data_IF_835748845924
#
_entry.id   IF_835748845924
#
_cell.length_a   1.000
_cell.length_b   1.000
_cell.length_c   1.000
_cell.angle_alpha   90.00
_cell.angle_beta   90.00
_cell.angle_gamma   90.00
#
_symmetry.space_group_name_H-M   'P 1'
#
loop_
_entity.id
_entity.type
_entity.pdbx_description
1 polymer ?
#
# COMPACT_ATOMS: atom_id res chain seq x y z
N UNK A 1 -12.64 -13.40 -16.76
CA UNK A 1 -11.59 -12.76 -15.61
C UNK A 1 -10.11 -12.69 -16.70
N UNK A 2 -10.02 -11.65 -16.46
CA UNK A 2 -8.55 -11.59 -17.50
C UNK A 2 -7.33 -11.84 -17.04
N UNK A 3 -6.48 -12.76 -17.41
CA UNK A 3 -5.14 -13.30 -16.96
C UNK A 3 -4.06 -12.81 -17.57
N UNK A 4 -3.25 -11.93 -17.38
CA UNK A 4 -2.00 -11.47 -17.56
C UNK A 4 -1.19 -12.00 -17.12
N UNK A 5 0.49 -12.64 -17.86
CA UNK A 5 1.10 -12.92 -17.26
C UNK A 5 2.62 -11.97 -16.63
N UNK A 6 3.00 -12.08 -15.81
CA UNK A 6 3.91 -11.24 -15.27
C UNK A 6 5.04 -11.89 -14.46
N UNK A 7 6.12 -12.05 -14.77
CA UNK A 7 7.24 -12.42 -14.29
C UNK A 7 7.03 -14.40 -13.72
N UNK A 8 6.09 -14.97 -14.14
CA UNK A 8 5.94 -16.48 -13.44
C UNK A 8 4.91 -16.42 -12.89
N UNK A 9 4.29 -15.27 -12.01
CA UNK A 9 3.11 -15.13 -11.66
C UNK A 9 2.13 -15.21 -12.53
N UNK A 10 0.34 -15.72 -11.98
CA UNK A 10 -0.74 -14.88 -12.89
C UNK A 10 -0.93 -14.32 -12.04
N UNK A 11 -1.99 -13.25 -12.49
CA UNK A 11 -3.05 -12.56 -11.86
C UNK A 11 -4.08 -12.51 -12.52
N UNK A 12 -5.87 -13.34 -11.58
CA UNK A 12 -7.29 -13.54 -11.72
C UNK A 12 -7.60 -12.47 -10.83
N UNK A 13 -8.57 -11.70 -11.61
CA UNK A 13 -9.68 -11.32 -10.86
C UNK A 13 -10.74 -12.12 -11.23
N UNK A 14 -11.41 -12.35 -9.97
CA UNK A 14 -12.75 -13.01 -10.00
C UNK A 14 -13.66 -12.11 -9.38
N UNK A 15 -14.98 -12.15 -9.75
CA UNK A 15 -16.46 -11.22 -9.31
C UNK A 15 -17.42 -13.18 -8.86
N UNK A 16 -18.24 -12.35 -8.12
CA UNK A 16 -18.93 -13.80 -7.63
C UNK A 16 -19.54 -13.36 -6.04
N UNK A 17 -20.64 -14.19 -5.68
CA UNK A 17 -21.29 -14.53 -4.41
C UNK A 17 -21.24 -15.46 -3.34
N UNK A 18 -19.87 -16.18 -3.71
CA UNK A 18 -19.21 -17.10 -3.18
C UNK A 18 -18.43 -16.81 -1.82
N UNK A 19 -18.11 -17.27 -0.91
CA UNK A 19 -17.31 -17.00 0.36
C UNK A 19 -15.69 -17.10 0.39
N UNK A 20 -15.24 -15.79 0.10
CA UNK A 20 -13.74 -15.42 -0.19
C UNK A 20 -12.95 -16.41 0.26
N UNK A 21 -13.18 -16.67 1.68
CA UNK A 21 -12.15 -17.32 2.64
C UNK A 21 -12.78 -18.88 2.43
N UNK A 22 -13.22 -19.19 2.30
CA UNK A 22 -13.60 -21.01 1.98
C UNK A 22 -12.80 -21.36 0.44
N UNK A 23 -13.16 -20.37 -0.91
CA UNK A 23 -12.23 -20.65 -1.88
C UNK A 23 -10.85 -20.69 -1.55
N UNK A 24 -10.62 -19.44 -0.80
CA UNK A 24 -8.80 -19.59 -0.74
C UNK A 24 -8.51 -20.78 0.21
N UNK A 25 -9.34 -21.14 1.17
CA UNK A 25 -8.82 -22.51 2.17
C UNK A 25 -8.73 -23.34 1.13
N UNK A 26 -9.88 -23.83 0.17
CA UNK A 26 -10.07 -25.09 -0.49
C UNK A 26 -8.64 -24.87 -1.62
N UNK A 27 -8.37 -23.47 -1.91
CA UNK A 27 -6.70 -23.93 -3.00
C UNK A 27 -5.78 -24.08 -1.97
N UNK A 28 -5.71 -23.94 -1.08
CA UNK A 28 -4.54 -24.37 0.15
C UNK A 28 -4.37 -25.45 0.89
N UNK A 29 -5.41 -26.20 0.99
CA UNK A 29 -5.16 -27.34 1.85
C UNK A 29 -4.89 -28.47 1.85
N UNK A 30 -3.78 -28.31 0.50
CA UNK A 30 -3.24 -29.76 0.10
C UNK A 30 -1.55 -29.35 0.07
N UNK A 31 -0.98 -28.45 0.36
CA UNK A 31 0.51 -28.30 -0.32
C UNK A 31 1.40 -27.44 0.85
N UNK A 32 1.15 -28.22 2.21
CA UNK A 32 2.12 -26.75 3.53
C UNK A 32 2.81 -26.13 3.35
N UNK A 33 1.50 -25.17 3.09
CA UNK A 33 2.20 -23.69 3.25
C UNK A 33 2.37 -23.21 4.16
N UNK A 34 3.37 -22.29 4.81
CA UNK A 34 2.84 -21.14 5.63
C UNK A 34 1.75 -19.82 5.46
N UNK A 35 0.73 -19.89 5.88
CA UNK A 35 -0.48 -18.66 5.49
C UNK A 35 -0.13 -17.54 6.81
N UNK A 36 -0.24 -16.19 6.39
CA UNK A 36 -0.30 -15.55 6.88
C UNK A 36 -1.86 -14.26 6.49
N UNK A 37 -2.88 -14.33 7.28
CA UNK A 37 -4.23 -13.72 7.04
C UNK A 37 -4.52 -12.75 8.14
N UNK A 38 -5.50 -12.23 7.11
CA UNK A 38 -5.93 -11.01 8.07
C UNK A 38 -7.30 -10.71 7.31
N UNK A 39 -8.38 -10.17 8.70
CA UNK A 39 -9.77 -10.08 8.28
C UNK A 39 -10.27 -9.12 8.45
N UNK A 40 -10.91 -8.31 7.63
CA UNK A 40 -11.80 -6.74 8.00
C UNK A 40 -13.07 -6.99 8.54
N UNK A 41 -13.16 -6.04 9.08
CA UNK A 41 -14.63 -6.02 9.74
C UNK A 41 -16.02 -5.54 8.97
N UNK A 42 -15.35 -5.27 7.35
CA UNK A 42 -16.24 -4.78 6.62
C UNK A 42 -16.46 -6.12 5.13
N UNK A 43 -16.05 -7.10 5.71
CA UNK A 43 -15.79 -8.52 5.08
C UNK A 43 -14.51 -8.57 3.83
N UNK A 44 -13.82 -7.59 4.05
CA UNK A 44 -12.42 -7.91 3.75
C UNK A 44 -11.40 -8.89 4.14
N UNK A 45 -11.05 -9.78 3.08
CA UNK A 45 -10.28 -10.87 3.35
C UNK A 45 -8.67 -10.89 2.31
N UNK A 46 -7.93 -11.13 3.26
CA UNK A 46 -6.41 -11.04 2.73
C UNK A 46 -5.65 -12.28 3.24
N UNK A 47 -5.18 -12.68 2.20
CA UNK A 47 -4.43 -14.18 2.54
C UNK A 47 -3.11 -14.08 1.96
N UNK A 48 -1.87 -14.21 2.37
CA UNK A 48 -0.39 -14.79 2.10
C UNK A 48 -0.27 -15.82 2.06
N UNK A 49 0.07 -16.56 0.34
CA UNK A 49 0.89 -17.85 1.52
C UNK A 49 2.29 -18.72 0.82
N UNK A 50 3.13 -18.98 2.00
CA UNK A 50 4.80 -18.98 1.90
C UNK A 50 4.54 -20.08 1.77
N UNK A 51 6.11 -20.70 0.77
CA UNK A 51 6.77 -21.78 0.73
C UNK A 51 8.30 -21.70 0.47
N UNK A 52 8.83 -22.02 1.62
CA UNK A 52 10.56 -21.88 1.70
C UNK A 52 11.13 -20.75 1.54
N UNK A 53 9.79 -19.29 2.00
CA UNK A 53 9.90 -17.86 2.26
C UNK A 53 9.94 -17.41 0.96
N UNK A 54 9.44 -18.25 -0.14
CA UNK A 54 8.91 -17.52 -1.36
C UNK A 54 7.36 -17.43 -1.27
N UNK A 55 6.82 -16.39 -2.14
CA UNK A 55 5.55 -16.09 -2.18
C UNK A 55 4.62 -16.99 -3.51
N UNK A 56 3.93 -17.80 -2.83
CA UNK A 56 3.31 -18.80 -3.58
C UNK A 56 1.93 -17.82 -4.23
N UNK A 57 1.19 -17.39 -3.54
CA UNK A 57 -0.46 -17.12 -3.54
C UNK A 57 -0.67 -15.62 -2.77
N UNK A 58 -1.07 -15.13 -3.39
CA UNK A 58 -1.62 -13.13 -2.76
C UNK A 58 -2.93 -13.54 -2.86
N UNK A 59 -3.69 -13.13 -1.71
CA UNK A 59 -5.31 -13.15 -2.40
C UNK A 59 -6.13 -12.05 -1.39
N UNK A 60 -6.79 -11.33 -2.26
CA UNK A 60 -7.30 -10.23 -1.85
C UNK A 60 -9.04 -9.91 -1.93
N UNK A 61 -9.87 -10.20 -1.33
CA UNK A 61 -10.73 -10.18 -1.02
C UNK A 61 -11.94 -9.20 -0.45
N UNK A 62 -12.85 -8.39 -0.98
CA UNK A 62 -13.84 -7.35 -0.40
C UNK A 62 -15.21 -7.05 -0.95
N UNK A 63 -16.28 -6.45 -0.41
CA UNK A 63 -16.98 -6.25 -1.11
C UNK A 63 -16.91 -5.67 -2.07
N UNK A 64 -16.15 -4.66 -2.02
CA UNK A 64 -15.62 -3.50 -3.13
C UNK A 64 -14.54 -3.68 -3.65
N UNK A 65 -13.91 -3.44 -4.95
CA UNK A 65 -12.62 -3.76 -5.67
C UNK A 65 -11.25 -2.83 -4.60
N UNK A 66 -10.71 -3.40 -3.45
CA UNK A 66 -10.09 -3.31 -2.83
C UNK A 66 -9.00 -2.19 -3.97
N UNK A 67 -8.29 -1.21 -3.44
CA UNK A 67 -7.10 -0.23 -3.95
C UNK A 67 -5.96 -1.08 -3.86
N UNK A 68 -5.45 -1.73 -4.75
CA UNK A 68 -4.27 -2.62 -4.68
C UNK A 68 -3.09 -2.15 -5.41
N UNK A 69 -1.69 -2.05 -4.49
CA UNK A 69 -0.83 -1.55 -5.28
C UNK A 69 0.30 -2.83 -6.15
N UNK A 70 -0.44 -3.21 -7.37
CA UNK A 70 -0.01 -4.14 -8.07
C UNK A 70 1.44 -4.82 -8.29
N UNK A 71 1.94 -3.39 -8.10
CA UNK A 71 3.60 -3.72 -8.78
C UNK A 71 4.52 -4.16 -7.83
N UNK A 72 4.12 -3.62 -6.11
CA UNK A 72 4.34 -4.33 -5.15
C UNK A 72 3.84 -5.46 -5.06
N UNK A 73 2.82 -6.38 -5.05
CA UNK A 73 2.32 -7.54 -5.21
C UNK A 73 3.14 -8.18 -6.30
N UNK A 74 3.60 -7.74 -7.28
CA UNK A 74 4.02 -8.69 -8.53
C UNK A 74 5.66 -8.94 -8.12
N UNK A 75 6.08 -7.81 -7.50
CA UNK A 75 7.38 -7.73 -6.90
C UNK A 75 8.27 -8.47 -5.92
N UNK A 76 6.83 -8.83 -5.03
CA UNK A 76 7.14 -9.79 -4.33
C UNK A 76 7.16 -11.39 -3.94
N UNK A 77 6.61 -11.70 -5.66
CA UNK A 77 7.09 -12.96 -6.15
C UNK A 77 8.23 -12.94 -6.52
N UNK A 78 9.11 -11.97 -7.28
CA UNK A 78 10.01 -11.96 -7.58
C UNK A 78 11.58 -12.37 -6.44
N UNK A 79 11.13 -11.47 -5.75
CA UNK A 79 12.29 -11.00 -4.54
C UNK A 79 11.06 -10.75 -3.18
N UNK A 80 10.78 -11.53 -2.81
CA UNK A 80 9.80 -11.49 -1.39
C UNK A 80 10.37 -10.81 -0.04
N UNK A 81 9.89 -9.85 0.73
CA UNK A 81 10.33 -8.80 1.51
C UNK A 81 11.08 -9.47 2.61
N UNK A 82 11.85 -9.61 3.28
CA UNK A 82 12.85 -9.97 4.37
C UNK A 82 12.42 -9.82 5.72
N UNK A 83 11.35 -8.73 5.93
CA UNK A 83 11.49 -7.87 7.07
C UNK A 83 9.79 -8.10 7.21
N UNK A 84 9.14 -8.09 8.70
CA UNK A 84 8.02 -7.90 8.98
C UNK A 84 6.84 -6.62 8.74
N UNK A 85 7.36 -5.41 8.64
CA UNK A 85 7.09 -4.64 7.88
C UNK A 85 6.55 -4.71 6.24
N UNK A 86 7.50 -5.27 5.46
CA UNK A 86 7.40 -5.41 4.25
C UNK A 86 6.30 -6.54 4.00
N UNK A 87 6.45 -7.57 4.69
CA UNK A 87 5.38 -8.36 4.64
C UNK A 87 3.85 -7.86 5.16
N UNK A 88 3.79 -6.97 6.06
CA UNK A 88 2.61 -6.44 6.81
C UNK A 88 2.51 -5.29 5.36
N UNK A 89 3.32 -4.51 4.71
CA UNK A 89 2.63 -3.94 3.23
C UNK A 89 1.82 -4.85 2.33
N UNK A 90 2.78 -5.79 2.12
CA UNK A 90 2.29 -7.21 1.07
C UNK A 90 0.41 -7.68 1.68
N UNK A 91 0.65 -7.40 2.98
CA UNK A 91 -0.63 -8.13 3.20
C UNK A 91 -1.97 -7.42 3.46
N UNK A 92 -1.25 -5.84 3.50
CA UNK A 92 -2.16 -4.82 3.14
C UNK A 92 -2.39 -4.47 1.72
N UNK A 93 -1.93 -5.22 0.48
CA UNK A 93 -2.27 -5.09 -0.50
C UNK A 93 -1.36 -3.72 -1.29
N UNK A 94 -0.73 -2.74 -0.38
CA UNK A 94 -0.37 -1.68 -0.87
C UNK A 94 1.49 -1.17 0.03
N UNK A 95 1.77 -0.40 -0.55
CA UNK A 95 3.17 -0.46 0.18
C UNK A 95 2.86 0.07 1.69
N UNK A 96 3.32 -0.20 2.69
CA UNK A 96 3.55 0.16 3.54
C UNK A 96 3.84 2.06 3.36
N UNK A 97 2.89 2.52 3.51
CA UNK A 97 2.94 3.88 3.53
C UNK A 97 3.01 4.19 5.01
N UNK A 98 4.23 3.73 5.48
CA UNK A 98 5.12 3.58 6.52
C UNK A 98 4.23 5.16 7.70
N UNK A 99 4.48 4.82 8.89
CA UNK A 99 4.40 6.60 9.36
C UNK A 99 5.80 7.10 8.89
N UNK A 100 5.88 6.89 8.16
CA UNK A 100 6.96 7.89 7.01
C UNK A 100 5.81 8.90 6.40
N UNK A 101 4.93 8.84 6.31
CA UNK A 101 4.22 10.08 6.04
C UNK A 101 4.33 11.16 6.86
N UNK A 102 4.08 10.90 8.36
CA UNK A 102 3.95 11.04 9.36
C UNK A 102 2.38 11.81 9.72
N UNK A 103 2.36 12.80 10.02
CA UNK A 103 0.85 13.49 10.13
C UNK A 103 -0.02 13.82 8.61
N UNK A 104 -1.08 13.59 8.03
CA UNK A 104 -1.27 14.01 7.01
C UNK A 104 -1.42 15.56 7.19
N UNK A 105 -0.96 15.90 6.69
CA UNK A 105 -0.88 17.63 6.57
C UNK A 105 -2.50 18.16 5.50
N UNK A 106 -1.99 17.55 4.22
CA UNK A 106 -3.32 17.75 2.97
C UNK A 106 -3.69 16.47 2.99
N UNK A 107 -5.05 16.55 3.20
CA UNK A 107 -6.36 15.94 3.52
C UNK A 107 -6.89 15.35 1.94
N UNK A 108 -6.83 16.74 1.18
CA UNK A 108 -7.42 16.18 -0.14
C UNK A 108 -6.20 15.56 -1.31
N UNK A 109 -4.86 15.39 -1.31
CA UNK A 109 -3.98 14.26 -1.95
C UNK A 109 -3.29 13.55 -0.72
N UNK A 110 -3.64 13.24 0.32
CA UNK A 110 -2.99 12.29 1.37
C UNK A 110 -1.67 12.57 1.52
N UNK A 111 -0.80 13.61 1.28
CA UNK A 111 0.00 14.59 1.66
C UNK A 111 0.90 14.59 3.36
N UNK A 112 1.67 13.50 3.69
CA UNK A 112 1.95 13.79 5.17
C UNK A 112 3.22 14.70 5.59
N UNK A 113 3.51 14.57 6.58
CA UNK A 113 4.55 15.47 6.86
C UNK A 113 5.76 15.26 6.39
N UNK A 114 6.29 14.03 6.46
CA UNK A 114 7.39 13.20 5.77
C UNK A 114 7.97 13.67 4.80
N UNK A 115 6.52 13.66 3.80
CA UNK A 115 6.81 14.11 1.84
C UNK A 115 7.10 15.43 2.16
N UNK A 116 6.64 16.17 2.85
CA UNK A 116 6.96 17.63 3.01
C UNK A 116 8.29 18.05 2.74
N UNK A 117 8.67 17.36 4.39
CA UNK A 117 9.98 17.82 4.71
C UNK A 117 11.08 17.23 3.41
N UNK A 118 10.78 16.14 3.18
CA UNK A 118 11.48 15.47 2.16
C UNK A 118 11.55 16.67 0.91
N UNK A 119 10.47 17.31 0.53
CA UNK A 119 10.77 18.29 -0.64
C UNK A 119 11.21 19.15 -0.51
N UNK A 120 11.21 19.75 0.97
CA UNK A 120 11.94 20.89 1.29
C UNK A 120 13.49 20.78 1.25
N UNK A 121 14.02 19.47 1.96
CA UNK A 121 15.15 19.21 2.07
C UNK A 121 16.01 18.80 0.61
N UNK A 122 15.00 19.00 -0.50
CA UNK A 122 15.11 18.78 -2.28
C UNK A 122 15.35 20.34 -2.95
N UNK A 123 14.90 21.05 -1.88
CA UNK A 123 14.82 22.75 -2.38
C UNK A 123 13.49 22.91 -2.77
N UNK A 124 12.13 22.58 -1.99
CA UNK A 124 11.26 23.25 -2.01
C UNK A 124 11.01 23.83 -1.31
N UNK A 125 10.92 25.78 -0.69
CA UNK A 125 11.51 26.70 -0.12
C UNK A 125 9.77 26.99 -0.24
N UNK A 126 8.75 27.48 -0.80
CA UNK A 126 7.38 27.72 -0.72
C UNK A 126 6.44 26.54 -0.63
N UNK A 127 5.50 27.10 -0.68
CA UNK A 127 3.99 26.49 -0.60
C UNK A 127 3.68 26.43 -1.93
N UNK A 128 3.88 26.92 -2.92
CA UNK A 128 3.95 27.03 -4.25
C UNK A 128 4.85 25.90 -5.13
N UNK A 129 5.76 25.60 -4.50
CA UNK A 129 6.89 25.01 -5.64
C UNK A 129 6.65 23.42 -4.61
N UNK A 130 5.82 23.27 -2.91
CA UNK A 130 5.20 22.14 -2.34
C UNK A 130 3.95 22.02 -2.89
N UNK A 131 3.28 22.61 -3.80
CA UNK A 131 2.05 22.21 -4.69
C UNK A 131 2.19 21.98 -6.03
N UNK A 132 3.37 22.62 -6.43
CA UNK A 132 4.36 22.16 -8.12
C UNK A 132 4.62 20.43 -7.61
N UNK A 133 5.01 20.06 -6.62
CA UNK A 133 6.01 18.89 -6.18
C UNK A 133 5.09 17.54 -5.86
N UNK A 134 4.24 17.92 -4.84
CA UNK A 134 3.46 17.01 -4.46
C UNK A 134 1.71 17.37 -4.38
N UNK A 135 1.09 18.06 -4.97
CA UNK A 135 0.01 18.98 -5.31
C UNK A 135 -1.07 19.46 -4.01
N UNK A 136 0.03 19.58 -2.88
CA UNK A 136 -0.44 19.50 -1.42
C UNK A 136 -0.88 21.38 -1.80
N UNK A 137 -1.81 22.50 -1.34
CA UNK A 137 -2.34 23.66 -1.00
C UNK A 137 -3.39 23.91 -2.38
N UNK A 138 -2.87 23.21 -3.17
CA UNK A 138 -3.62 23.68 -4.50
C UNK A 138 -5.31 23.06 -5.08
N UNK A 139 -5.91 22.46 -3.82
CA UNK A 139 -7.41 22.38 -3.64
C UNK A 139 -7.90 23.06 -2.82
N UNK A 140 -8.14 22.92 -1.84
CA UNK A 140 -8.79 23.40 -0.91
C UNK A 140 -8.42 24.61 0.19
N UNK A 141 -6.93 24.68 0.02
CA UNK A 141 -5.93 25.42 0.30
C UNK A 141 -5.63 25.13 2.17
N UNK A 142 -6.37 24.58 2.84
CA UNK A 142 -6.86 24.52 4.12
C UNK A 142 -5.54 24.17 4.63
N UNK A 143 -4.43 23.25 4.28
CA UNK A 143 -3.23 22.94 4.71
C UNK A 143 -2.12 24.02 4.73
N UNK A 144 -2.29 25.32 3.64
CA UNK A 144 -1.40 26.11 3.76
C UNK A 144 -0.51 26.64 4.95
N UNK A 145 -1.57 26.99 6.26
CA UNK A 145 -0.78 27.66 7.23
C UNK A 145 0.10 26.43 7.60
N UNK A 146 -0.26 25.27 7.49
CA UNK A 146 0.94 24.25 8.40
C UNK A 146 1.98 23.65 7.04
N UNK A 147 1.56 24.25 5.81
CA UNK A 147 2.74 24.23 4.93
C UNK A 147 3.93 25.17 5.19
N UNK A 148 3.24 26.28 5.82
CA UNK A 148 4.28 27.75 6.08
C UNK A 148 5.30 27.26 7.32
N UNK A 149 4.37 26.67 8.30
CA UNK A 149 5.18 26.31 9.47
C UNK A 149 6.58 25.80 9.38
N UNK A 150 6.00 23.98 8.32
CA UNK A 150 6.78 23.42 8.30
C UNK A 150 8.16 23.70 7.04
N UNK A 151 7.94 24.67 6.31
CA UNK A 151 8.74 25.42 5.43
C UNK A 151 9.59 26.38 6.73
N UNK A 152 9.03 27.20 7.65
CA UNK A 152 9.92 27.58 8.05
C UNK A 152 10.78 27.10 9.64
N UNK A 153 10.39 26.09 9.94
CA UNK A 153 11.11 25.23 10.89
C UNK A 153 11.95 24.18 10.71
N UNK A 154 13.56 24.37 10.25
CA UNK A 154 14.53 23.78 10.12
C UNK A 154 14.08 21.92 10.95
N UNK A 155 14.41 21.36 9.82
CA UNK A 155 14.05 19.83 9.68
C UNK A 155 15.43 19.32 11.26
N UNK A 156 14.70 18.98 12.30
CA UNK A 156 15.82 18.45 13.40
C UNK A 156 16.48 17.67 12.66
N UNK A 157 17.53 17.36 12.56
CA UNK A 157 18.20 15.98 12.49
C UNK A 157 18.09 15.06 13.62
#
# INVERSE_FOLDING_TARGET
GARAPQSGAQRLTLAGDGNASDWAQAQLATQGMQLQLAQGAAGEYRLLAWRAGELQLAFYAAPRLPLLDHELIAAAFRAPPADAAGRFALLAGRAAQGNSAGRIICSCFGVGETAIRQAVAQGCDSPAALGVALKCGTNCGSCLPELKLLLSTPATA
#
